data_IF_860787232602
#
_entry.id   IF_860787232602
#
_cell.length_a   1.000
_cell.length_b   1.000
_cell.length_c   1.000
_cell.angle_alpha   90.00
_cell.angle_beta   90.00
_cell.angle_gamma   90.00
#
_symmetry.space_group_name_H-M   'P 1'
#
loop_
_entity.id
_entity.type
_entity.pdbx_description
1 polymer ?
#
# COMPACT_ATOMS: atom_id res chain seq x y z
N UNK A 1 -71.25 -80.31 39.79
CA UNK A 1 -72.05 -79.23 39.03
C UNK A 1 -70.87 -77.52 39.01
N UNK A 2 -69.58 -78.42 37.86
CA UNK A 2 -69.03 -77.63 37.65
C UNK A 2 -69.46 -76.03 36.45
N UNK A 3 -69.55 -74.37 37.34
CA UNK A 3 -69.42 -73.19 37.06
C UNK A 3 -68.35 -73.09 35.97
N UNK A 4 -68.56 -73.04 34.71
CA UNK A 4 -67.40 -72.75 34.22
C UNK A 4 -67.14 -70.87 33.94
N UNK A 5 -65.97 -70.72 34.85
CA UNK A 5 -65.63 -69.40 34.89
C UNK A 5 -65.01 -68.79 32.98
N UNK A 6 -65.48 -68.23 32.31
CA UNK A 6 -64.90 -67.66 31.17
C UNK A 6 -63.91 -66.65 31.63
N UNK A 7 -62.71 -66.52 30.48
CA UNK A 7 -61.31 -65.75 30.57
C UNK A 7 -62.10 -63.97 30.83
N UNK A 8 -61.08 -63.41 31.37
CA UNK A 8 -61.13 -62.26 31.36
C UNK A 8 -60.94 -61.21 30.34
N UNK A 9 -62.08 -60.31 29.52
CA UNK A 9 -61.93 -59.39 28.50
C UNK A 9 -60.81 -58.60 28.75
N UNK A 10 -59.95 -58.95 27.24
CA UNK A 10 -58.82 -57.85 26.79
C UNK A 10 -59.16 -56.52 27.01
N UNK A 11 -58.32 -55.61 28.13
CA UNK A 11 -58.20 -54.33 28.26
C UNK A 11 -57.76 -54.08 26.91
N UNK A 12 -58.99 -52.78 25.92
CA UNK A 12 -58.85 -52.06 24.89
C UNK A 12 -57.52 -51.78 24.92
N UNK A 13 -56.74 -51.36 24.21
CA UNK A 13 -55.55 -50.34 24.54
C UNK A 13 -55.50 -48.77 24.40
N UNK A 14 -54.84 -48.40 25.34
CA UNK A 14 -55.00 -46.65 25.48
C UNK A 14 -54.18 -46.17 24.50
N UNK A 15 -55.09 -45.08 23.88
CA UNK A 15 -54.79 -44.25 22.36
C UNK A 15 -53.55 -43.90 22.96
N UNK A 16 -52.81 -44.05 21.83
CA UNK A 16 -51.25 -44.04 21.83
C UNK A 16 -51.14 -42.07 21.33
N UNK A 17 -50.78 -41.66 22.17
CA UNK A 17 -50.49 -40.32 22.28
C UNK A 17 -49.52 -39.75 20.91
N UNK A 18 -49.63 -39.11 20.12
CA UNK A 18 -48.17 -38.89 19.09
C UNK A 18 -47.52 -38.20 18.89
N UNK A 19 -46.47 -39.57 18.95
CA UNK A 19 -44.70 -39.05 19.44
C UNK A 19 -44.51 -37.59 18.55
N UNK A 20 -44.08 -35.96 18.92
CA UNK A 20 -43.75 -35.54 17.91
C UNK A 20 -42.49 -35.34 17.63
N UNK A 21 -41.82 -35.33 16.19
CA UNK A 21 -41.26 -34.99 15.71
C UNK A 21 -40.00 -34.00 16.29
N UNK A 22 -38.74 -34.74 16.53
CA UNK A 22 -37.50 -33.42 17.01
C UNK A 22 -37.44 -32.91 16.22
N UNK A 23 -37.23 -30.77 16.84
CA UNK A 23 -37.12 -30.04 16.26
C UNK A 23 -35.80 -30.17 15.26
N UNK A 24 -36.28 -29.52 13.82
CA UNK A 24 -35.33 -29.31 13.00
C UNK A 24 -34.12 -28.50 13.93
N UNK A 25 -32.55 -29.31 13.25
CA UNK A 25 -31.25 -28.81 13.80
C UNK A 25 -31.42 -27.24 13.19
N UNK A 26 -30.93 -26.44 14.35
CA UNK A 26 -30.55 -24.84 13.90
C UNK A 26 -30.05 -24.41 12.59
N UNK A 27 -30.78 -23.94 11.93
CA UNK A 27 -29.76 -23.95 10.62
C UNK A 27 -28.51 -22.58 10.86
N UNK A 28 -27.33 -23.13 11.34
CA UNK A 28 -26.02 -21.69 11.27
C UNK A 28 -26.42 -21.09 10.31
N UNK A 29 -26.58 -19.76 10.65
CA UNK A 29 -26.45 -18.42 9.53
C UNK A 29 -25.25 -18.34 8.68
N UNK A 30 -25.40 -18.36 6.92
CA UNK A 30 -24.60 -18.40 6.23
C UNK A 30 -24.00 -16.86 6.11
N UNK A 31 -22.61 -17.10 5.83
CA UNK A 31 -22.30 -15.92 6.09
C UNK A 31 -22.53 -14.97 5.03
N UNK A 32 -22.59 -13.30 5.32
CA UNK A 32 -22.71 -12.44 4.43
C UNK A 32 -22.21 -12.17 3.25
N UNK A 33 -22.83 -12.97 1.95
CA UNK A 33 -22.48 -12.52 0.82
C UNK A 33 -22.22 -11.40 0.11
N UNK A 34 -22.29 -10.30 0.70
CA UNK A 34 -22.00 -8.62 0.21
C UNK A 34 -20.64 -8.54 0.48
N UNK A 35 -20.06 -8.75 1.69
CA UNK A 35 -19.12 -8.04 2.14
C UNK A 35 -17.51 -7.82 1.00
N UNK A 36 -17.09 -9.37 0.87
CA UNK A 36 -16.79 -9.44 -0.68
C UNK A 36 -16.71 -8.43 -1.83
N UNK A 37 -17.58 -8.28 -2.00
CA UNK A 37 -18.23 -7.58 -3.24
C UNK A 37 -17.67 -5.57 -3.24
N UNK A 38 -18.04 -5.68 -2.12
CA UNK A 38 -17.41 -4.25 -1.99
C UNK A 38 -15.58 -3.91 -1.44
N UNK A 39 -15.17 -4.90 -0.79
CA UNK A 39 -13.99 -4.63 -0.36
C UNK A 39 -12.94 -4.84 -1.96
N UNK A 40 -13.81 -5.58 -2.98
CA UNK A 40 -13.20 -5.73 -4.16
C UNK A 40 -13.23 -4.40 -5.06
N UNK A 41 -14.09 -3.67 -4.70
CA UNK A 41 -13.98 -2.30 -5.40
C UNK A 41 -13.65 -1.40 -4.84
N UNK A 42 -13.10 -1.09 -3.22
CA UNK A 42 -12.04 -0.56 -2.32
C UNK A 42 -11.00 -0.71 -3.21
N UNK A 43 -10.58 -2.00 -2.98
CA UNK A 43 -9.02 -2.49 -3.94
C UNK A 43 -9.04 -1.90 -5.10
N UNK A 44 -9.41 -2.56 -5.59
CA UNK A 44 -10.09 -2.14 -7.33
C UNK A 44 -9.46 -0.53 -7.48
N UNK A 45 -10.43 0.54 -6.41
CA UNK A 45 -10.08 2.04 -6.64
C UNK A 45 -8.89 2.53 -6.03
N UNK A 46 -8.59 1.97 -4.88
CA UNK A 46 -6.99 2.07 -4.01
C UNK A 46 -5.78 1.95 -5.38
N UNK A 47 -5.97 0.90 -5.93
CA UNK A 47 -5.16 0.20 -6.83
C UNK A 47 -5.26 1.18 -8.14
N UNK A 48 -6.05 1.80 -8.99
CA UNK A 48 -6.39 1.79 -9.89
C UNK A 48 -5.78 3.99 -9.66
N UNK A 49 -5.92 4.58 -8.11
CA UNK A 49 -5.87 5.82 -7.91
C UNK A 49 -4.20 5.61 -7.40
N UNK A 50 -3.56 4.35 -6.47
CA UNK A 50 -1.93 3.96 -6.82
C UNK A 50 -1.34 4.19 -8.41
N UNK A 51 -1.91 3.22 -9.30
CA UNK A 51 -1.44 3.96 -10.97
C UNK A 51 -1.64 5.08 -11.66
N UNK A 52 -2.91 5.04 -10.83
CA UNK A 52 -3.07 6.83 -11.74
C UNK A 52 -2.14 7.90 -11.22
N UNK A 53 -1.82 8.00 -10.05
CA UNK A 53 -0.87 8.95 -9.24
C UNK A 53 0.66 8.15 -10.07
N UNK A 54 1.00 7.48 -10.14
CA UNK A 54 2.06 7.02 -10.59
C UNK A 54 2.19 7.52 -11.99
N UNK A 55 1.30 7.09 -12.94
CA UNK A 55 1.33 7.15 -14.11
C UNK A 55 0.94 8.86 -14.22
N UNK A 56 0.52 9.70 -13.22
CA UNK A 56 0.53 11.02 -13.52
C UNK A 56 2.23 11.91 -13.41
N UNK A 57 2.20 10.70 -11.93
CA UNK A 57 3.66 11.14 -11.98
C UNK A 57 4.69 11.41 -13.31
N UNK A 58 5.44 10.24 -13.94
CA UNK A 58 6.06 9.90 -15.06
C UNK A 58 5.57 11.07 -16.21
N UNK A 59 4.21 11.09 -16.46
CA UNK A 59 3.78 11.79 -17.39
C UNK A 59 4.45 13.61 -16.77
N UNK A 60 4.37 13.95 -15.84
CA UNK A 60 4.71 15.14 -15.26
C UNK A 60 5.63 15.60 -14.97
N UNK A 61 7.19 14.44 -15.28
CA UNK A 61 8.36 15.22 -15.17
C UNK A 61 9.00 15.40 -16.48
N UNK A 62 9.98 16.36 -16.34
CA UNK A 62 10.30 17.57 -17.58
C UNK A 62 11.70 16.44 -18.26
N UNK A 63 11.68 16.68 -19.62
CA UNK A 63 12.19 16.01 -20.65
C UNK A 63 13.73 16.86 -20.12
N UNK A 64 14.40 15.05 -19.35
CA UNK A 64 16.06 15.63 -19.11
C UNK A 64 17.02 15.35 -20.36
N UNK A 65 16.04 14.87 -21.64
CA UNK A 65 17.08 14.41 -23.17
C UNK A 65 18.29 15.94 -23.37
N UNK A 66 17.82 17.24 -23.18
CA UNK A 66 18.72 18.55 -23.40
C UNK A 66 20.02 18.53 -22.39
N UNK A 67 20.01 17.66 -21.19
CA UNK A 67 20.88 18.12 -20.39
C UNK A 67 22.41 16.51 -20.79
N UNK A 68 22.07 16.08 -21.68
CA UNK A 68 23.06 15.15 -21.97
C UNK A 68 24.41 15.37 -23.04
N UNK A 69 23.40 16.79 -23.56
CA UNK A 69 24.20 17.54 -24.48
C UNK A 69 24.66 19.47 -24.37
N UNK A 70 24.02 19.97 -23.34
CA UNK A 70 23.65 21.28 -22.84
C UNK A 70 23.66 21.14 -21.11
N UNK A 71 24.37 21.93 -20.53
CA UNK A 71 24.34 22.62 -19.23
C UNK A 71 23.05 23.26 -19.14
N UNK A 72 22.47 23.31 -18.29
CA UNK A 72 20.72 24.17 -17.85
C UNK A 72 21.53 25.45 -17.11
N UNK A 73 20.81 25.98 -17.80
CA UNK A 73 21.23 27.47 -17.55
C UNK A 73 20.71 28.17 -16.08
N UNK A 74 19.68 27.09 -15.57
CA UNK A 74 19.46 27.06 -13.82
C UNK A 74 18.79 26.05 -13.77
N UNK A 75 18.69 25.80 -12.25
CA UNK A 75 18.02 24.42 -11.65
C UNK A 75 16.95 25.30 -10.68
N UNK A 76 16.06 24.23 -10.48
CA UNK A 76 15.15 24.29 -9.34
C UNK A 76 15.96 24.61 -8.41
N UNK A 77 16.22 24.33 -7.66
CA UNK A 77 17.36 24.34 -6.39
C UNK A 77 17.88 25.92 -6.46
N UNK A 78 18.69 26.18 -7.63
CA UNK A 78 19.27 28.08 -7.98
C UNK A 78 18.20 28.52 -7.66
N UNK A 79 16.57 28.54 -8.23
CA UNK A 79 15.48 29.14 -8.63
C UNK A 79 14.56 29.59 -7.01
N UNK A 80 14.80 28.59 -6.46
CA UNK A 80 14.62 28.32 -4.69
C UNK A 80 15.46 29.29 -3.90
N UNK A 81 16.70 29.15 -3.89
CA UNK A 81 17.87 29.93 -3.22
C UNK A 81 17.57 31.48 -3.76
N UNK A 82 17.26 31.24 -5.08
CA UNK A 82 17.02 33.08 -5.52
C UNK A 82 15.71 33.73 -4.86
N UNK A 83 14.29 32.53 -4.50
CA UNK A 83 13.71 33.20 -4.22
C UNK A 83 13.33 33.01 -2.63
N UNK A 84 13.90 32.41 -1.75
CA UNK A 84 14.55 32.59 -0.26
C UNK A 84 15.31 34.12 -0.16
N UNK A 85 16.66 34.31 -1.12
CA UNK A 85 16.85 35.27 -0.82
C UNK A 85 16.29 36.60 -1.13
N UNK A 86 15.21 36.87 -1.79
CA UNK A 86 14.42 37.89 -2.30
C UNK A 86 13.39 38.19 -1.46
N UNK A 87 13.26 36.75 -0.66
CA UNK A 87 12.22 36.94 0.61
C UNK A 87 12.98 37.65 1.68
N UNK A 88 14.01 37.02 2.19
CA UNK A 88 14.86 37.78 3.22
C UNK A 88 15.30 39.28 2.65
N UNK A 89 14.86 39.82 1.53
CA UNK A 89 15.20 41.27 1.06
C UNK A 89 16.86 41.50 0.56
N UNK A 90 17.42 39.97 0.39
CA UNK A 90 18.76 39.97 -0.49
C UNK A 90 18.97 39.95 -1.71
N UNK A 91 19.83 40.49 -2.53
CA UNK A 91 19.56 39.85 -3.91
C UNK A 91 20.37 38.96 -4.25
N UNK A 92 19.76 38.19 -4.96
CA UNK A 92 20.52 36.97 -5.61
C UNK A 92 21.39 37.27 -6.14
N UNK A 93 22.81 36.28 -5.90
CA UNK A 93 24.04 36.71 -6.67
C UNK A 93 24.06 34.76 -6.87
N UNK A 94 24.66 35.06 -8.23
CA UNK A 94 24.95 33.77 -9.00
C UNK A 94 26.46 33.86 -9.55
N UNK A 95 27.22 32.69 -9.13
CA UNK A 95 28.58 32.25 -9.85
C UNK A 95 28.78 31.48 -10.01
N UNK A 96 28.62 30.72 -11.21
CA UNK A 96 28.80 29.71 -11.78
C UNK A 96 29.36 29.29 -12.99
N UNK A 97 31.02 28.68 -13.14
CA UNK A 97 31.08 28.02 -14.55
C UNK A 97 31.13 26.47 -14.37
N UNK A 98 31.04 26.33 -15.65
CA UNK A 98 30.84 24.53 -16.21
C UNK A 98 32.84 24.69 -16.63
N UNK A 99 33.32 22.90 -15.33
CA UNK A 99 34.64 22.44 -15.63
C UNK A 99 34.13 21.57 -16.09
N UNK A 100 35.72 20.30 -16.47
CA UNK A 100 35.40 19.65 -16.90
C UNK A 100 35.68 18.75 -15.31
N UNK A 101 34.76 17.44 -14.88
CA UNK A 101 35.00 16.87 -14.10
C UNK A 101 36.37 15.91 -13.85
N UNK A 102 37.46 16.49 -14.68
CA UNK A 102 38.64 16.01 -14.48
C UNK A 102 39.58 17.19 -14.31
N UNK A 103 39.31 18.48 -14.25
CA UNK A 103 39.57 19.52 -13.46
C UNK A 103 39.53 19.67 -12.08
N UNK A 104 38.54 18.61 -11.70
CA UNK A 104 38.14 18.52 -10.06
C UNK A 104 38.95 17.71 -9.63
N UNK A 105 39.61 18.01 -8.64
CA UNK A 105 40.84 16.95 -7.78
C UNK A 105 39.23 15.60 -6.99
N UNK A 106 40.04 14.37 -6.91
CA UNK A 106 39.18 12.90 -7.24
C UNK A 106 39.05 13.43 -5.21
N UNK A 107 39.88 13.60 -4.46
CA UNK A 107 39.51 13.79 -2.78
C UNK A 107 38.32 15.37 -2.64
N UNK A 108 38.02 15.94 -3.81
CA UNK A 108 36.72 16.92 -3.49
C UNK A 108 35.43 16.37 -4.10
N UNK A 109 35.83 15.24 -5.31
CA UNK A 109 34.60 14.21 -5.96
C UNK A 109 33.89 13.28 -4.64
N UNK A 110 35.21 12.74 -3.88
CA UNK A 110 35.20 11.86 -3.28
C UNK A 110 34.12 12.43 -1.40
N UNK A 111 34.34 13.65 -1.48
CA UNK A 111 33.60 14.06 -0.45
C UNK A 111 32.34 14.28 -0.28
N UNK A 112 32.10 15.03 -1.55
CA UNK A 112 30.66 15.37 -2.03
C UNK A 112 29.69 14.35 -2.47
N UNK A 113 30.53 12.61 -2.81
CA UNK A 113 29.27 11.70 -2.58
C UNK A 113 29.42 11.33 -1.39
N UNK A 114 30.36 11.29 -0.68
CA UNK A 114 30.65 10.90 0.88
C UNK A 114 29.18 11.54 1.82
N UNK A 115 29.46 12.64 1.37
CA UNK A 115 28.36 13.45 1.96
C UNK A 115 26.60 13.76 1.31
N UNK A 116 26.43 13.58 0.57
CA UNK A 116 25.35 13.85 -0.30
C UNK A 116 24.46 12.25 -0.45
N UNK A 117 25.51 11.45 -1.43
CA UNK A 117 25.33 9.86 -1.94
C UNK A 117 26.14 9.23 -2.20
N UNK A 118 26.88 8.31 -0.68
CA UNK A 118 27.86 7.56 -0.74
C UNK A 118 27.48 6.35 -1.66
N UNK A 119 26.46 6.07 -2.05
CA UNK A 119 25.97 4.99 -2.95
C UNK A 119 25.79 4.83 -4.35
N UNK A 120 26.35 6.47 -5.05
CA UNK A 120 25.69 6.84 -6.37
C UNK A 120 25.98 5.99 -7.43
N UNK A 121 27.67 5.59 -7.54
CA UNK A 121 27.66 4.71 -8.52
C UNK A 121 27.33 3.58 -8.24
N UNK A 122 26.51 2.83 -7.51
CA UNK A 122 26.10 1.72 -7.15
C UNK A 122 24.70 1.29 -7.73
N UNK A 123 24.09 2.07 -7.99
CA UNK A 123 22.75 2.44 -8.74
C UNK A 123 22.81 3.12 -10.00
N UNK A 124 21.74 2.73 -10.92
CA UNK A 124 21.25 3.28 -11.73
C UNK A 124 20.76 4.62 -11.94
N UNK A 125 20.97 5.35 -10.52
CA UNK A 125 19.70 6.70 -10.04
C UNK A 125 18.99 6.32 -9.50
N UNK A 126 18.62 5.36 -8.92
CA UNK A 126 17.62 4.92 -8.27
C UNK A 126 18.11 3.47 -7.51
N UNK A 127 17.57 3.83 -5.79
CA UNK A 127 18.45 3.14 -5.35
C UNK A 127 17.07 1.94 -5.16
N UNK A 128 17.46 0.73 -6.01
CA UNK A 128 16.39 -0.43 -6.51
C UNK A 128 16.41 -1.64 -4.76
N UNK A 129 17.82 -1.01 -4.16
CA UNK A 129 17.83 -2.11 -2.91
C UNK A 129 17.35 -1.16 -1.60
N UNK A 130 17.54 -0.15 -1.60
CA UNK A 130 16.66 0.54 -0.43
C UNK A 130 14.80 0.15 -0.71
N UNK A 131 14.48 0.84 -1.88
CA UNK A 131 13.02 0.60 -2.39
C UNK A 131 12.79 -0.79 -1.87
N UNK A 132 13.59 -2.00 -2.30
CA UNK A 132 13.01 -3.32 -2.06
C UNK A 132 12.81 -3.71 -0.80
N UNK A 133 13.70 -2.95 0.01
CA UNK A 133 13.86 -3.02 1.75
C UNK A 133 12.92 -2.27 2.17
N UNK A 134 12.32 -1.31 1.68
CA UNK A 134 11.36 -0.36 2.54
C UNK A 134 10.01 -1.30 2.12
N UNK A 135 10.03 -1.42 0.79
CA UNK A 135 8.60 -2.62 0.19
C UNK A 135 8.59 -4.05 1.00
N UNK A 136 9.82 -4.36 1.09
CA UNK A 136 10.09 -5.79 2.21
C UNK A 136 9.88 -5.62 3.47
N UNK A 137 10.30 -4.11 4.23
CA UNK A 137 9.50 -3.75 5.46
C UNK A 137 8.12 -3.68 5.94
N UNK A 138 7.84 -3.12 4.82
CA UNK A 138 6.15 -3.11 4.42
C UNK A 138 5.35 -3.72 4.38
N UNK A 139 5.69 -5.04 3.64
CA UNK A 139 5.19 -6.18 3.32
C UNK A 139 5.17 -6.90 5.03
N UNK A 140 6.22 -7.31 5.40
CA UNK A 140 6.22 -8.21 6.66
C UNK A 140 6.00 -7.47 7.65
N UNK A 141 5.74 -5.79 7.91
CA UNK A 141 5.45 -4.99 9.39
C UNK A 141 3.69 -5.65 9.33
N UNK A 142 2.92 -6.03 8.27
CA UNK A 142 1.95 -6.38 8.31
C UNK A 142 0.76 -5.07 8.14
N UNK A 143 1.26 -4.12 8.03
CA UNK A 143 0.53 -2.53 8.81
C UNK A 143 1.04 -1.54 7.52
N UNK A 144 -0.31 -1.79 6.92
CA UNK A 144 -0.83 -0.52 5.98
C UNK A 144 -0.71 0.47 7.46
N UNK A 145 -0.02 1.52 7.71
CA UNK A 145 0.00 2.40 8.79
C UNK A 145 -1.32 2.94 8.92
N UNK A 146 -2.28 2.61 10.38
CA UNK A 146 -3.33 3.73 10.60
C UNK A 146 -2.82 4.89 9.99
N UNK A 147 -4.07 5.58 9.08
CA UNK A 147 -3.63 6.50 9.14
C UNK A 147 -4.32 7.45 10.08
N UNK A 148 -3.36 8.00 10.91
CA UNK A 148 -3.39 9.13 11.92
C UNK A 148 -3.63 10.22 10.99
N UNK A 149 -4.74 10.93 10.50
CA UNK A 149 -4.80 12.12 10.33
C UNK A 149 -4.41 12.99 11.53
N UNK A 150 -4.04 14.03 11.53
CA UNK A 150 -4.09 15.16 12.41
C UNK A 150 -4.24 16.32 11.79
#
# INVERSE_FOLDING_TARGET
MSTVEGPPEPLSPEPAEPVRPPPPPEARPAPPRGRRRWTRWVLGGVLALGLGTAAATVVGLPDAGPLVKENPKTTALIEQRASEAREAGRKPRRRQQWVPLSAVSKPAVDAVLLSEDASFYLHDGVDTVELARAVGQAVEAGKLGRCLLY
#
